data_IF_795226821889
#
_entry.id   IF_795226821889
#
_cell.length_a   1.000
_cell.length_b   1.000
_cell.length_c   1.000
_cell.angle_alpha   90.00
_cell.angle_beta   90.00
_cell.angle_gamma   90.00
#
_symmetry.space_group_name_H-M   'P 1'
#
loop_
_entity.id
_entity.type
_entity.pdbx_description
1 polymer ?
#
# COMPACT_ATOMS: atom_id res chain seq x y z
N UNK A 1 -36.22 -21.68 -7.34
CA UNK A 1 -34.97 -20.63 -7.17
C UNK A 1 -34.09 -20.99 -8.30
N UNK A 2 -34.44 -20.25 -9.47
CA UNK A 2 -33.88 -20.13 -10.95
C UNK A 2 -32.91 -19.43 -10.82
N UNK A 3 -31.10 -19.96 -11.04
CA UNK A 3 -30.62 -19.04 -11.36
C UNK A 3 -29.82 -19.28 -12.31
N UNK A 4 -29.67 -18.35 -13.39
CA UNK A 4 -29.21 -17.92 -14.63
C UNK A 4 -27.48 -17.96 -14.83
N UNK A 5 -26.98 -18.82 -15.51
CA UNK A 5 -25.41 -18.55 -15.51
C UNK A 5 -25.44 -17.40 -16.00
N UNK A 6 -23.91 -16.64 -14.65
CA UNK A 6 -23.60 -15.25 -15.76
C UNK A 6 -22.72 -15.36 -16.65
N UNK A 7 -23.57 -14.17 -17.42
CA UNK A 7 -22.81 -14.04 -19.09
C UNK A 7 -21.12 -13.37 -18.80
N UNK A 8 -20.00 -13.93 -19.29
CA UNK A 8 -19.50 -13.26 -19.42
C UNK A 8 -18.41 -12.32 -20.15
N UNK A 9 -19.45 -12.22 -20.93
CA UNK A 9 -19.09 -10.69 -21.73
C UNK A 9 -20.18 -9.66 -21.36
N UNK A 10 -20.32 -9.70 -19.90
CA UNK A 10 -20.71 -8.74 -19.21
C UNK A 10 -19.77 -8.53 -18.06
N UNK A 11 -18.58 -9.45 -17.99
CA UNK A 11 -17.48 -9.15 -17.29
C UNK A 11 -16.48 -8.75 -17.72
N UNK A 12 -16.31 -8.51 -19.60
CA UNK A 12 -15.65 -7.82 -20.44
C UNK A 12 -15.63 -6.30 -20.67
N UNK A 13 -15.35 -5.68 -19.27
CA UNK A 13 -15.20 -3.73 -19.26
C UNK A 13 -14.69 -3.40 -20.24
N UNK A 14 -13.25 -3.49 -20.29
CA UNK A 14 -12.31 -2.64 -21.42
C UNK A 14 -12.05 -3.60 -22.33
N UNK A 15 -12.36 -2.83 -23.25
CA UNK A 15 -11.95 -3.34 -25.19
C UNK A 15 -10.28 -3.72 -25.25
N UNK A 16 -9.56 -4.91 -26.04
CA UNK A 16 -8.08 -5.14 -25.68
C UNK A 16 -7.41 -3.77 -26.76
N UNK A 17 -7.57 -2.64 -27.22
CA UNK A 17 -7.18 -1.69 -28.02
C UNK A 17 -7.48 -0.75 -27.03
N UNK A 18 -8.01 -0.86 -25.73
CA UNK A 18 -7.93 0.32 -24.53
C UNK A 18 -6.72 0.77 -24.27
N UNK A 19 -6.39 2.34 -23.73
CA UNK A 19 -5.11 2.56 -23.37
C UNK A 19 -5.19 2.63 -21.61
N UNK A 20 -3.81 2.33 -21.38
CA UNK A 20 -4.27 2.59 -19.83
C UNK A 20 -4.55 3.51 -19.25
N UNK A 21 -4.48 4.73 -19.74
CA UNK A 21 -5.33 6.03 -19.32
C UNK A 21 -6.44 5.67 -18.96
N UNK A 22 -7.56 5.46 -20.79
CA UNK A 22 -8.85 5.25 -20.52
C UNK A 22 -9.30 3.48 -18.94
N UNK A 23 -8.54 3.11 -19.10
CA UNK A 23 -8.73 2.17 -17.69
C UNK A 23 -8.58 2.75 -16.71
N UNK A 24 -7.57 3.67 -16.40
CA UNK A 24 -7.53 4.37 -15.08
C UNK A 24 -8.44 5.32 -14.65
N UNK A 25 -9.08 5.95 -15.87
CA UNK A 25 -9.98 6.50 -16.00
C UNK A 25 -11.39 5.76 -15.42
N UNK A 26 -12.17 5.10 -16.17
CA UNK A 26 -13.17 4.38 -15.65
C UNK A 26 -13.23 4.09 -13.90
N UNK A 27 -11.70 3.65 -13.71
CA UNK A 27 -11.76 3.00 -12.38
C UNK A 27 -11.54 3.87 -11.20
N UNK A 28 -11.54 5.32 -11.92
CA UNK A 28 -11.71 6.55 -10.97
C UNK A 28 -13.11 7.14 -10.69
N UNK A 29 -13.20 8.14 -9.70
CA UNK A 29 -14.21 8.04 -9.58
C UNK A 29 -14.68 9.91 -10.02
N UNK A 30 -15.41 9.18 -10.89
CA UNK A 30 -15.39 10.11 -12.19
C UNK A 30 -16.37 11.43 -12.21
N UNK A 31 -17.45 11.48 -11.41
CA UNK A 31 -18.13 12.30 -10.40
C UNK A 31 -18.01 12.35 -9.32
N UNK A 32 -17.84 13.41 -8.63
CA UNK A 32 -18.02 13.50 -7.23
C UNK A 32 -19.64 14.05 -6.97
N UNK A 33 -20.45 13.13 -6.89
CA UNK A 33 -21.93 13.64 -6.41
C UNK A 33 -22.19 13.73 -5.24
N UNK A 34 -21.77 15.22 -4.59
CA UNK A 34 -22.02 15.48 -3.22
C UNK A 34 -23.71 15.19 -2.60
N UNK A 35 -24.48 15.02 -3.50
CA UNK A 35 -25.80 14.41 -3.35
C UNK A 35 -26.08 13.06 -2.96
N UNK A 36 -24.63 12.39 -2.64
CA UNK A 36 -24.99 10.59 -2.29
C UNK A 36 -24.00 10.72 -0.95
N UNK A 37 -25.21 10.46 -0.28
CA UNK A 37 -24.64 10.90 1.18
C UNK A 37 -24.52 8.55 1.79
N UNK A 38 -23.38 8.35 1.78
CA UNK A 38 -22.70 7.25 2.39
C UNK A 38 -22.93 6.67 3.52
N UNK A 39 -23.93 7.65 4.45
CA UNK A 39 -24.17 7.28 5.55
C UNK A 39 -24.75 6.07 5.71
N UNK A 40 -25.86 5.55 5.08
CA UNK A 40 -26.40 4.40 5.20
C UNK A 40 -25.83 2.91 4.32
N UNK A 41 -24.78 3.52 3.83
CA UNK A 41 -23.35 2.29 3.29
C UNK A 41 -22.40 2.00 4.29
N UNK A 42 -21.97 3.53 5.45
CA UNK A 42 -21.34 3.41 6.52
C UNK A 42 -21.74 2.66 7.82
N UNK A 43 -23.37 2.98 8.08
CA UNK A 43 -23.75 2.37 9.24
C UNK A 43 -24.08 1.28 9.06
N UNK A 44 -24.47 0.40 7.63
CA UNK A 44 -24.99 -0.98 7.18
C UNK A 44 -23.12 -1.85 7.49
N UNK A 45 -22.08 -1.09 7.07
CA UNK A 45 -20.75 -1.84 7.02
C UNK A 45 -20.38 -1.88 8.44
N UNK A 46 -20.31 -0.74 9.13
CA UNK A 46 -20.20 -0.56 11.08
C UNK A 46 -18.87 -0.91 11.22
N UNK A 47 -18.06 -0.94 10.75
CA UNK A 47 -16.65 -2.21 10.55
C UNK A 47 -16.26 -1.85 12.19
N UNK A 48 -16.37 -2.93 12.91
CA UNK A 48 -16.19 -2.89 14.45
C UNK A 48 -14.85 -3.09 14.80
N UNK A 49 -13.72 -2.85 14.27
CA UNK A 49 -12.26 -2.47 14.00
C UNK A 49 -11.78 -1.88 12.57
N UNK A 50 -10.82 -0.75 13.00
CA UNK A 50 -10.89 -0.38 11.86
C UNK A 50 -8.66 -0.92 11.78
N UNK A 51 -8.68 -1.46 11.11
CA UNK A 51 -6.93 -1.92 10.98
C UNK A 51 -6.15 -0.50 9.86
N UNK A 52 -5.51 0.30 10.08
CA UNK A 52 -4.84 1.06 9.75
C UNK A 52 -3.17 0.99 10.25
N UNK A 53 -1.96 1.00 9.34
CA UNK A 53 -0.59 0.92 9.23
C UNK A 53 -0.53 2.47 9.85
N UNK A 54 -0.05 2.61 10.96
CA UNK A 54 0.78 4.15 11.21
C UNK A 54 1.91 3.72 10.74
N UNK A 55 2.16 4.15 9.37
CA UNK A 55 3.73 4.52 9.03
C UNK A 55 4.51 5.55 9.94
N UNK A 56 5.30 5.16 10.58
CA UNK A 56 5.93 6.53 11.17
C UNK A 56 7.34 6.89 10.94
N UNK A 57 7.30 8.00 10.38
CA UNK A 57 8.90 8.37 9.99
C UNK A 57 10.00 7.71 10.87
N UNK A 58 10.91 7.46 10.09
CA UNK A 58 12.37 7.20 11.10
C UNK A 58 13.04 8.36 12.14
N UNK A 59 12.32 8.44 13.33
CA UNK A 59 13.16 9.47 14.51
C UNK A 59 14.15 9.88 14.44
N UNK A 60 14.99 10.79 14.70
CA UNK A 60 16.32 11.17 14.63
C UNK A 60 17.43 10.80 15.21
N UNK A 61 16.47 9.70 16.60
CA UNK A 61 17.39 9.18 17.58
C UNK A 61 17.68 7.99 16.42
N UNK A 62 16.55 7.34 16.09
CA UNK A 62 17.21 6.00 14.90
C UNK A 62 18.13 6.69 13.88
N UNK A 63 18.02 7.49 13.33
CA UNK A 63 19.24 7.69 12.25
C UNK A 63 20.76 7.77 13.49
N UNK A 64 20.88 8.66 14.29
CA UNK A 64 21.74 8.59 15.15
C UNK A 64 22.20 7.21 15.71
N UNK A 65 21.59 6.57 16.50
CA UNK A 65 22.28 5.50 16.97
C UNK A 65 22.56 4.57 15.68
N UNK A 66 22.18 4.49 14.36
CA UNK A 66 22.33 3.99 13.04
C UNK A 66 23.95 4.59 12.71
N UNK A 67 23.77 5.51 12.69
CA UNK A 67 25.37 5.95 12.45
C UNK A 67 26.47 5.65 13.62
N UNK A 68 26.39 6.22 14.43
CA UNK A 68 26.95 5.24 15.27
C UNK A 68 27.46 4.03 16.00
N UNK A 69 26.42 3.46 15.21
CA UNK A 69 26.28 1.54 15.00
C UNK A 69 27.63 1.37 14.03
N UNK A 70 26.86 1.86 13.12
CA UNK A 70 27.55 1.89 11.46
C UNK A 70 29.53 1.84 12.11
N UNK A 71 29.70 3.22 12.35
CA UNK A 71 31.05 3.81 12.51
C UNK A 71 31.74 2.92 13.39
N UNK A 72 31.10 2.74 14.58
CA UNK A 72 31.43 1.30 15.58
C UNK A 72 32.03 0.24 15.25
N UNK A 73 30.54 -0.12 14.79
CA UNK A 73 30.90 -1.73 14.10
C UNK A 73 31.54 -1.86 12.97
N UNK A 74 31.77 -1.05 12.47
CA UNK A 74 33.25 -0.97 10.77
C UNK A 74 34.46 -0.99 11.77
N UNK A 75 34.57 -0.30 12.93
CA UNK A 75 36.29 0.30 13.54
C UNK A 75 36.39 -1.19 14.13
N UNK A 76 35.31 -1.93 14.87
CA UNK A 76 35.14 -3.18 15.49
C UNK A 76 35.90 -4.52 14.42
N UNK A 77 34.98 -4.16 13.99
CA UNK A 77 34.84 -5.64 12.39
C UNK A 77 36.45 -5.54 12.00
N UNK A 78 36.62 -4.15 11.58
CA UNK A 78 38.13 -4.66 10.93
C UNK A 78 39.33 -4.50 11.97
N UNK A 79 39.04 -4.12 13.41
CA UNK A 79 40.17 -4.78 14.40
C UNK A 79 40.01 -6.11 14.56
N UNK A 80 39.01 -6.84 14.02
CA UNK A 80 39.21 -8.30 14.74
C UNK A 80 39.54 -8.80 13.10
N UNK A 81 39.07 -8.41 12.03
CA UNK A 81 39.33 -9.26 11.09
C UNK A 81 41.55 -8.62 10.47
N UNK A 82 41.50 -7.52 11.02
CA UNK A 82 43.16 -7.13 10.67
C UNK A 82 44.01 -8.21 11.11
N UNK A 83 44.24 -8.23 11.98
CA UNK A 83 44.91 -9.76 12.58
C UNK A 83 45.42 -11.08 12.37
N UNK A 84 44.30 -11.27 11.43
CA UNK A 84 43.55 -12.42 11.28
C UNK A 84 43.99 -13.15 9.33
N UNK A 85 44.30 -11.45 9.00
CA UNK A 85 44.13 -11.55 7.48
C UNK A 85 45.93 -10.97 6.74
N UNK A 86 46.20 -10.62 8.07
CA UNK A 86 47.52 -10.30 7.94
C UNK A 86 48.68 -10.86 8.93
#
# INVERSE_FOLDING_TARGET
MNVSALDKLLLVRFMENSTVQEMMDELMIETWNSSIMYESYYNECQPSQCSYTVDTKNDAIYIITTLIGLVGGLITVLKLMVPRIV
#
